data_IF_831804602521
#
_entry.id   IF_831804602521
#
_cell.length_a   1.000
_cell.length_b   1.000
_cell.length_c   1.000
_cell.angle_alpha   90.00
_cell.angle_beta   90.00
_cell.angle_gamma   90.00
#
_symmetry.space_group_name_H-M   'P 1'
#
loop_
_entity.id
_entity.type
_entity.pdbx_description
1 polymer ?
#
# COMPACT_ATOMS: atom_id res chain seq x y z
N UNK A 1 -8.47 -6.85 -21.30
CA UNK A 1 -8.39 -6.70 -22.16
C UNK A 1 -7.22 -6.05 -23.16
N UNK A 2 -7.04 -6.13 -24.39
CA UNK A 2 -5.87 -5.42 -25.38
C UNK A 2 -6.54 -3.67 -24.69
N UNK A 3 -5.06 -3.13 -24.88
CA UNK A 3 -4.88 -1.77 -24.94
C UNK A 3 -5.65 -1.41 -26.43
N UNK A 4 -6.54 -0.12 -26.01
CA UNK A 4 -7.21 0.34 -27.53
C UNK A 4 -5.53 0.90 -28.20
N UNK A 5 -5.40 0.51 -29.85
CA UNK A 5 -4.23 0.99 -29.97
C UNK A 5 -4.38 2.53 -30.39
N UNK A 6 -5.03 3.43 -30.34
CA UNK A 6 -4.84 4.66 -30.71
C UNK A 6 -4.13 5.18 -29.12
N UNK A 7 -4.59 4.91 -28.10
CA UNK A 7 -4.13 5.12 -26.84
C UNK A 7 -2.86 5.34 -26.65
N UNK A 8 -2.45 3.47 -27.14
CA UNK A 8 -1.09 3.07 -27.32
C UNK A 8 -0.34 4.14 -27.88
N UNK A 9 -0.35 4.45 -29.53
CA UNK A 9 0.17 5.37 -30.23
C UNK A 9 0.57 6.58 -29.37
N UNK A 10 -0.53 7.07 -29.04
CA UNK A 10 -0.12 8.25 -28.22
C UNK A 10 0.41 8.59 -27.22
N UNK A 11 0.37 7.47 -26.53
CA UNK A 11 1.02 7.24 -24.88
C UNK A 11 2.84 7.14 -25.65
N UNK A 12 2.82 6.33 -26.79
CA UNK A 12 4.37 6.15 -27.45
C UNK A 12 4.75 7.70 -27.74
N UNK A 13 4.45 8.03 -28.46
CA UNK A 13 4.56 9.44 -28.90
C UNK A 13 4.91 10.56 -28.35
N UNK A 14 4.38 10.39 -26.72
CA UNK A 14 5.07 11.34 -25.45
C UNK A 14 5.08 10.74 -24.35
N UNK A 15 6.13 9.29 -24.72
CA UNK A 15 6.42 8.42 -23.89
C UNK A 15 7.59 9.08 -22.03
N UNK A 16 8.20 10.33 -22.64
CA UNK A 16 9.07 10.70 -21.47
C UNK A 16 7.87 12.00 -21.14
N UNK A 17 7.08 12.61 -21.96
CA UNK A 17 6.08 13.75 -20.96
C UNK A 17 5.05 13.03 -20.18
N UNK A 18 4.72 11.36 -20.39
CA UNK A 18 3.98 10.42 -19.81
C UNK A 18 4.83 10.16 -18.57
N UNK A 19 5.53 10.07 -18.97
CA UNK A 19 6.88 9.42 -17.47
C UNK A 19 6.93 9.75 -16.90
N UNK A 20 7.01 11.69 -16.82
CA UNK A 20 7.51 12.92 -16.11
C UNK A 20 5.93 13.38 -15.10
N UNK A 21 4.91 13.24 -15.81
CA UNK A 21 3.61 13.53 -15.30
C UNK A 21 3.70 11.87 -14.40
N UNK A 22 3.68 11.07 -14.66
CA UNK A 22 3.66 9.69 -13.63
C UNK A 22 4.25 9.78 -12.61
N UNK A 23 5.59 10.39 -12.77
CA UNK A 23 6.72 10.84 -11.40
C UNK A 23 6.17 11.82 -10.42
N UNK A 24 5.69 12.61 -10.77
CA UNK A 24 4.71 13.62 -10.43
C UNK A 24 3.80 13.62 -9.75
N UNK A 25 3.32 12.78 -9.91
CA UNK A 25 1.73 12.33 -9.63
C UNK A 25 1.66 11.90 -8.11
N UNK A 26 1.14 12.22 -7.26
CA UNK A 26 0.92 11.24 -6.62
C UNK A 26 0.88 9.41 -6.21
N UNK A 27 0.62 8.64 -7.36
CA UNK A 27 0.68 7.44 -6.78
C UNK A 27 1.52 6.68 -8.38
N UNK A 28 2.38 7.88 -9.27
CA UNK A 28 2.61 7.24 -9.84
C UNK A 28 2.56 6.61 -11.03
N UNK A 29 1.29 7.22 -11.22
CA UNK A 29 0.37 6.84 -12.43
C UNK A 29 0.00 8.32 -13.03
N UNK A 30 -0.50 8.03 -14.37
CA UNK A 30 -1.54 9.62 -14.81
C UNK A 30 -2.63 8.62 -14.46
N UNK A 31 -3.34 9.34 -13.40
CA UNK A 31 -5.05 9.13 -13.48
C UNK A 31 -6.02 10.67 -12.83
N UNK A 32 -6.82 10.55 -13.99
CA UNK A 32 -7.53 12.07 -13.79
C UNK A 32 -8.11 11.58 -12.18
N UNK A 33 -7.71 12.92 -11.36
CA UNK A 33 -8.56 12.98 -10.08
C UNK A 33 -9.32 14.02 -9.87
N UNK A 34 -10.81 13.89 -9.18
CA UNK A 34 -11.48 14.99 -8.78
C UNK A 34 -10.57 15.83 -7.81
N UNK A 35 -11.24 17.13 -7.74
CA UNK A 35 -10.83 18.29 -6.54
C UNK A 35 -11.80 18.13 -5.64
N UNK A 36 -13.25 17.84 -6.09
CA UNK A 36 -14.66 17.89 -5.19
C UNK A 36 -14.50 16.71 -3.79
N UNK A 37 -15.50 16.98 -3.20
CA UNK A 37 -15.56 16.36 -2.19
C UNK A 37 -17.06 15.61 -2.56
N UNK A 38 -17.20 14.48 -1.92
CA UNK A 38 -18.62 13.26 -2.63
C UNK A 38 -19.53 13.91 -1.84
N UNK A 39 -19.21 14.54 -0.71
CA UNK A 39 -19.81 15.42 -0.13
C UNK A 39 -20.91 16.60 -0.46
N UNK A 40 -19.73 17.03 -1.36
CA UNK A 40 -20.45 18.55 -1.99
C UNK A 40 -21.16 18.10 -3.47
N UNK A 41 -21.58 17.20 -3.70
CA UNK A 41 -22.26 16.58 -4.88
C UNK A 41 -23.62 16.12 -4.69
N UNK A 42 -24.54 16.19 -5.56
CA UNK A 42 -25.80 15.61 -5.12
C UNK A 42 -25.61 14.04 -5.18
N UNK A 43 -26.76 13.03 -4.46
CA UNK A 43 -26.47 11.75 -4.70
C UNK A 43 -26.50 11.28 -6.08
N UNK A 44 -27.37 11.90 -6.88
CA UNK A 44 -27.39 11.18 -8.25
C UNK A 44 -25.97 11.54 -9.29
N UNK A 45 -25.32 12.87 -8.97
CA UNK A 45 -24.21 13.20 -9.62
C UNK A 45 -22.99 12.26 -8.80
N UNK A 46 -22.91 12.04 -7.91
CA UNK A 46 -22.14 11.04 -7.24
C UNK A 46 -22.48 9.92 -7.55
N UNK A 47 -23.44 9.26 -7.42
CA UNK A 47 -23.55 7.69 -8.14
C UNK A 47 -23.17 7.82 -9.51
N UNK A 48 -23.70 8.85 -10.42
CA UNK A 48 -22.79 8.82 -11.73
C UNK A 48 -21.55 8.79 -12.11
N UNK A 49 -20.72 9.58 -10.81
CA UNK A 49 -19.56 9.49 -11.09
C UNK A 49 -18.71 7.89 -10.29
N UNK A 50 -19.62 7.33 -9.84
CA UNK A 50 -18.83 6.48 -9.21
C UNK A 50 -18.69 5.15 -10.16
N UNK A 51 -20.42 4.92 -10.74
CA UNK A 51 -20.63 4.24 -11.78
C UNK A 51 -19.57 4.65 -13.25
N UNK A 52 -19.09 5.50 -13.30
CA UNK A 52 -18.08 5.80 -14.12
C UNK A 52 -16.96 5.98 -14.20
N UNK A 53 -16.79 5.43 -13.08
CA UNK A 53 -15.07 5.16 -12.77
C UNK A 53 -15.16 3.30 -12.46
N UNK A 54 -16.30 2.54 -12.03
CA UNK A 54 -16.37 1.33 -11.56
C UNK A 54 -16.32 0.48 -13.12
N UNK A 55 -16.68 1.09 -13.86
CA UNK A 55 -16.98 0.64 -15.40
C UNK A 55 -15.40 0.68 -16.05
N UNK A 56 -15.08 1.54 -16.09
CA UNK A 56 -13.66 2.02 -16.16
C UNK A 56 -12.34 0.97 -15.90
N UNK A 57 -12.80 0.34 -14.73
CA UNK A 57 -12.18 -1.11 -13.25
C UNK A 57 -10.48 0.03 -13.38
N UNK A 58 -9.76 -0.87 -12.43
CA UNK A 58 -8.50 -0.27 -12.16
C UNK A 58 -8.45 0.33 -10.89
N UNK A 59 -7.34 0.79 -10.54
CA UNK A 59 -6.89 1.29 -9.35
C UNK A 59 -7.60 2.73 -9.23
N UNK A 60 -8.54 3.62 -10.31
CA UNK A 60 -8.75 5.12 -10.13
C UNK A 60 -9.97 4.99 -9.39
N UNK A 61 -10.86 4.07 -8.92
CA UNK A 61 -11.94 4.64 -8.10
C UNK A 61 -11.60 5.34 -7.02
N UNK A 62 -10.37 5.23 -6.19
CA UNK A 62 -10.69 6.20 -5.08
C UNK A 62 -9.90 7.85 -4.99
N UNK A 63 -9.70 8.20 -6.44
CA UNK A 63 -10.08 9.52 -7.45
C UNK A 63 -10.94 9.94 -7.78
N UNK A 64 -11.96 9.30 -7.72
CA UNK A 64 -13.46 9.66 -7.73
C UNK A 64 -13.77 11.00 -7.00
N UNK A 65 -13.50 11.00 -5.88
CA UNK A 65 -13.49 12.32 -5.02
C UNK A 65 -11.96 12.32 -4.22
N UNK A 66 -11.84 13.79 -3.81
CA UNK A 66 -11.13 14.14 -3.14
C UNK A 66 -10.70 13.85 -1.64
N UNK A 67 -11.80 13.28 -0.77
CA UNK A 67 -11.63 13.55 0.34
C UNK A 67 -12.19 11.94 0.84
N UNK A 68 -12.19 10.75 -0.12
CA UNK A 68 -12.59 9.31 0.11
C UNK A 68 -11.87 8.46 1.24
N UNK A 69 -10.32 9.01 1.12
CA UNK A 69 -9.90 8.67 1.86
C UNK A 69 -8.95 9.14 3.07
N UNK A 70 -10.21 10.45 3.82
CA UNK A 70 -9.52 11.49 4.37
C UNK A 70 -11.00 11.31 5.47
N UNK A 71 -12.36 11.36 4.66
CA UNK A 71 -13.13 11.53 5.06
C UNK A 71 -14.15 10.44 5.47
N UNK A 72 -14.52 10.14 6.64
CA UNK A 72 -15.33 8.78 6.58
C UNK A 72 -16.78 9.11 6.49
N UNK A 73 -17.47 10.02 6.25
CA UNK A 73 -19.00 10.32 5.44
C UNK A 73 -18.68 9.97 4.02
N UNK A 74 -17.56 10.49 3.37
CA UNK A 74 -17.45 10.60 2.20
C UNK A 74 -17.16 9.26 1.54
N UNK A 75 -16.30 8.46 2.25
CA UNK A 75 -15.94 7.03 2.07
C UNK A 75 -17.49 6.15 2.42
N UNK A 76 -18.05 6.41 3.36
CA UNK A 76 -19.67 5.93 3.82
C UNK A 76 -20.52 5.76 2.05
N UNK A 77 -20.14 6.38 1.46
CA UNK A 77 -20.56 6.65 0.52
C UNK A 77 -20.39 6.21 -0.99
N UNK A 78 -19.11 5.66 -0.93
CA UNK A 78 -18.57 4.77 -1.55
C UNK A 78 -18.27 3.24 -1.10
N UNK A 79 -18.52 2.55 0.06
CA UNK A 79 -18.75 1.50 0.46
C UNK A 79 -20.52 1.27 0.51
N UNK A 80 -21.50 2.15 0.64
CA UNK A 80 -22.63 1.82 -0.18
C UNK A 80 -22.54 1.48 -1.75
N UNK A 81 -22.08 2.13 -2.31
CA UNK A 81 -22.22 1.62 -3.57
C UNK A 81 -21.30 0.65 -4.04
N UNK A 82 -20.14 0.02 -3.49
CA UNK A 82 -19.80 -0.96 -3.38
C UNK A 82 -20.84 -2.67 -3.13
N UNK A 83 -21.19 -2.36 -2.18
CA UNK A 83 -21.86 -3.30 -1.35
C UNK A 83 -23.34 -3.22 -2.26
N UNK A 84 -23.72 -1.87 -2.73
CA UNK A 84 -24.78 -2.43 -3.45
C UNK A 84 -24.46 -3.12 -4.72
N UNK A 85 -22.93 -2.90 -5.35
CA UNK A 85 -22.56 -3.66 -6.39
C UNK A 85 -22.61 -5.21 -5.82
N UNK A 86 -22.50 -5.67 -4.62
CA UNK A 86 -22.06 -7.08 -4.33
C UNK A 86 -23.29 -7.47 -4.24
N UNK A 87 -24.37 -6.72 -3.92
CA UNK A 87 -25.52 -7.30 -3.54
C UNK A 87 -26.32 -7.54 -5.08
N UNK A 88 -26.37 -6.66 -6.57
CA UNK A 88 -26.30 -7.16 -7.28
C UNK A 88 -26.20 -8.01 -8.00
N UNK A 89 -24.47 -8.90 -8.11
CA UNK A 89 -24.14 -9.83 -8.65
C UNK A 89 -24.16 -11.39 -7.97
N UNK A 90 -24.10 -11.08 -6.25
CA UNK A 90 -24.09 -12.81 -5.45
C UNK A 90 -25.63 -12.52 -5.42
N UNK A 91 -26.42 -13.81 -5.63
CA UNK A 91 -27.88 -14.31 -5.71
C UNK A 91 -28.26 -14.27 -4.01
N UNK A 92 -27.62 -14.92 -3.31
CA UNK A 92 -27.69 -15.38 -2.20
C UNK A 92 -27.57 -14.39 -1.08
N UNK A 93 -28.84 -13.28 -0.41
CA UNK A 93 -28.27 -12.07 0.28
C UNK A 93 -27.22 -12.27 1.23
N UNK A 94 -27.04 -13.93 2.27
CA UNK A 94 -26.63 -14.02 3.55
C UNK A 94 -24.57 -13.94 2.96
N UNK A 95 -24.53 -14.75 1.69
CA UNK A 95 -23.36 -14.15 1.48
C UNK A 95 -23.06 -13.27 1.15
N UNK A 96 -23.84 -12.52 -0.06
CA UNK A 96 -23.85 -11.13 -0.61
C UNK A 96 -23.18 -10.16 1.24
N UNK A 97 -23.81 -10.46 2.29
CA UNK A 97 -23.44 -9.72 3.23
C UNK A 97 -21.72 -10.25 3.79
N UNK A 98 -22.09 -11.01 3.82
CA UNK A 98 -20.39 -12.07 3.84
C UNK A 98 -19.35 -11.09 3.12
N UNK A 99 -19.34 -11.45 1.88
CA UNK A 99 -18.37 -10.61 1.07
C UNK A 99 -18.56 -9.22 1.01
N UNK A 100 -19.38 -8.41 1.45
CA UNK A 100 -19.36 -6.91 1.25
C UNK A 100 -18.97 -6.55 2.52
N UNK A 101 -17.58 -5.31 2.45
CA UNK A 101 -16.90 -4.70 3.47
C UNK A 101 -17.67 -3.92 4.31
N UNK A 102 -17.37 -4.58 5.80
CA UNK A 102 -18.52 -3.74 6.79
C UNK A 102 -17.68 -3.35 8.08
N UNK A 103 -16.18 -3.66 8.25
CA UNK A 103 -15.26 -2.83 9.60
C UNK A 103 -14.18 -2.73 8.65
N UNK A 104 -14.53 -1.73 7.66
CA UNK A 104 -13.42 -0.85 7.24
C UNK A 104 -13.58 -0.16 6.12
N UNK A 105 -13.01 1.27 6.17
CA UNK A 105 -12.86 1.55 5.06
C UNK A 105 -12.94 1.79 3.86
N UNK A 106 -13.58 1.70 2.89
CA UNK A 106 -12.64 1.31 1.18
C UNK A 106 -12.21 2.16 0.87
N UNK A 107 -11.08 1.13 0.33
CA UNK A 107 -9.63 1.72 -0.36
C UNK A 107 -8.84 1.64 0.78
N UNK A 108 -8.77 1.56 2.14
CA UNK A 108 -7.73 1.61 3.32
C UNK A 108 -7.33 -0.07 2.89
N UNK A 109 -8.25 -1.06 2.14
CA UNK A 109 -7.30 -1.94 1.75
C UNK A 109 -7.27 -2.38 0.00
N UNK A 110 -6.72 -2.51 -0.56
CA UNK A 110 -6.28 -2.66 -2.19
C UNK A 110 -7.33 -3.04 -2.39
N UNK A 111 -8.00 -2.25 -3.26
CA UNK A 111 -9.51 -2.35 -4.23
C UNK A 111 -8.98 -3.42 -5.33
N UNK A 112 -9.15 -4.50 -5.61
CA UNK A 112 -8.85 -5.42 -6.16
C UNK A 112 -9.59 -5.31 -7.90
N UNK A 113 -9.36 -5.69 -9.33
CA UNK A 113 -10.42 -5.79 -10.20
C UNK A 113 -10.76 -7.51 -10.01
N UNK A 114 -12.21 -7.10 -9.91
CA UNK A 114 -12.37 -8.38 -10.29
C UNK A 114 -12.94 -8.62 -11.87
N UNK A 115 -12.99 -9.91 -11.90
CA UNK A 115 -13.43 -10.94 -12.77
C UNK A 115 -13.70 -11.97 -12.99
N UNK A 116 -15.48 -11.84 -12.43
CA UNK A 116 -16.36 -13.26 -12.03
C UNK A 116 -15.73 -13.27 -10.69
N UNK A 117 -15.20 -12.89 -9.70
CA UNK A 117 -14.94 -13.36 -7.99
C UNK A 117 -16.16 -13.53 -7.48
N UNK A 118 -17.13 -12.45 -8.00
CA UNK A 118 -18.40 -12.29 -7.09
C UNK A 118 -18.83 -12.89 -7.65
N UNK A 119 -19.77 -13.59 -8.76
CA UNK A 119 -20.36 -14.08 -9.96
C UNK A 119 -19.72 -16.09 -9.44
N UNK A 120 -18.73 -16.29 -9.09
CA UNK A 120 -18.07 -17.91 -8.80
C UNK A 120 -18.79 -18.09 -7.71
N UNK A 121 -19.65 -16.89 -6.33
CA UNK A 121 -20.51 -17.56 -5.30
C UNK A 121 -21.85 -18.06 -5.66
N UNK A 122 -21.96 -18.11 -7.06
CA UNK A 122 -23.35 -18.07 -7.70
C UNK A 122 -23.54 -19.52 -8.10
N UNK A 123 -22.31 -20.16 -7.57
CA UNK A 123 -22.61 -21.66 -8.32
C UNK A 123 -22.24 -22.93 -7.02
N UNK A 124 -23.25 -23.35 -7.38
CA UNK A 124 -24.12 -24.79 -7.13
C UNK A 124 -22.85 -25.50 -5.68
N UNK A 125 -21.36 -25.47 -6.44
CA UNK A 125 -20.22 -26.12 -6.12
C UNK A 125 -19.41 -25.32 -5.41
N UNK A 126 -20.02 -23.64 -4.84
CA UNK A 126 -19.06 -22.71 -4.36
C UNK A 126 -19.87 -23.19 -2.81
N UNK A 127 -18.71 -22.75 -1.86
CA UNK A 127 -19.01 -22.67 -0.46
C UNK A 127 -18.27 -21.64 0.53
N UNK A 128 -19.02 -20.44 0.42
CA UNK A 128 -18.24 -19.39 1.31
C UNK A 128 -18.32 -20.02 2.97
N UNK A 129 -16.96 -19.92 3.61
CA UNK A 129 -16.78 -20.63 4.97
C UNK A 129 -16.47 -19.34 5.97
N UNK A 130 -17.67 -18.32 6.69
CA UNK A 130 -16.71 -17.93 7.61
C UNK A 130 -15.97 -18.15 8.52
N UNK A 131 -14.28 -18.19 8.57
CA UNK A 131 -13.53 -19.08 9.34
C UNK A 131 -13.37 -17.90 10.84
N UNK A 132 -14.08 -16.54 10.86
CA UNK A 132 -14.16 -15.74 12.18
C UNK A 132 -15.45 -16.67 13.05
N UNK A 133 -16.21 -16.68 12.30
CA UNK A 133 -17.68 -16.68 12.94
C UNK A 133 -17.30 -18.87 13.43
N UNK A 134 -16.64 -19.75 13.06
CA UNK A 134 -16.69 -20.99 12.58
C UNK A 134 -14.91 -21.18 12.28
N UNK A 135 -13.76 -20.92 13.28
CA UNK A 135 -12.51 -21.15 13.09
C UNK A 135 -12.52 -22.53 12.92
N UNK A 136 -11.06 -22.55 11.91
CA UNK A 136 -10.61 -24.11 11.84
C UNK A 136 -9.57 -24.52 12.30
N UNK A 137 -10.56 -25.28 13.66
CA UNK A 137 -9.81 -26.59 14.44
C UNK A 137 -9.14 -26.96 14.26
N UNK A 138 -8.65 -27.93 12.77
CA UNK A 138 -7.39 -29.11 12.96
C UNK A 138 -7.94 -29.63 11.19
N UNK A 139 -6.65 -30.00 10.89
CA UNK A 139 -6.59 -30.17 8.76
C UNK A 139 -6.55 -31.89 9.48
N UNK A 140 -7.24 -32.40 8.70
CA UNK A 140 -7.40 -33.90 8.94
C UNK A 140 -6.61 -34.31 7.47
N UNK A 141 -6.53 -35.74 7.78
CA UNK A 141 -6.28 -36.65 6.26
C UNK A 141 -7.19 -36.11 5.05
N UNK A 142 -8.42 -36.04 5.48
CA UNK A 142 -9.76 -36.11 4.71
C UNK A 142 -9.78 -34.90 3.81
N UNK A 143 -9.16 -33.55 5.14
CA UNK A 143 -10.02 -32.42 4.34
C UNK A 143 -9.68 -31.09 6.09
N UNK A 144 -10.36 -30.44 6.08
CA UNK A 144 -10.67 -29.93 7.93
C UNK A 144 -11.57 -29.55 8.19
N UNK A 145 -11.38 -29.43 9.84
CA UNK A 145 -12.47 -29.36 10.34
C UNK A 145 -12.71 -28.12 11.02
N UNK A 146 -13.74 -27.16 10.94
CA UNK A 146 -14.61 -26.09 11.81
C UNK A 146 -14.80 -25.93 12.64
N UNK A 147 -15.45 -25.43 13.41
CA UNK A 147 -16.38 -25.26 14.69
C UNK A 147 -17.62 -26.03 14.22
N UNK A 148 -17.60 -25.40 12.61
CA UNK A 148 -19.34 -25.48 12.30
C UNK A 148 -19.05 -27.00 11.64
N UNK A 149 -18.65 -27.59 11.31
CA UNK A 149 -18.32 -29.00 10.28
C UNK A 149 -17.35 -29.14 9.74
N UNK A 150 -16.97 -30.43 9.06
CA UNK A 150 -16.38 -30.94 8.06
C UNK A 150 -16.51 -30.98 7.11
N UNK A 151 -15.02 -31.22 5.94
CA UNK A 151 -15.08 -29.86 4.48
C UNK A 151 -14.06 -31.41 4.24
N UNK A 152 -14.40 -32.35 2.90
CA UNK A 152 -14.06 -33.15 2.32
C UNK A 152 -12.93 -32.59 1.44
N UNK A 153 -12.09 -32.95 1.34
CA UNK A 153 -11.00 -31.89 0.13
C UNK A 153 -9.98 -32.64 -0.16
N UNK A 154 -9.61 -32.35 -2.05
CA UNK A 154 -8.64 -33.32 -2.18
C UNK A 154 -7.52 -32.35 -2.31
N UNK A 155 -7.48 -31.18 -2.35
CA UNK A 155 -6.27 -29.89 -2.25
C UNK A 155 -6.61 -28.77 -1.00
N UNK A 156 -5.66 -28.77 -0.66
CA UNK A 156 -6.30 -26.92 0.22
C UNK A 156 -4.92 -25.78 0.07
N UNK A 157 -5.29 -24.94 -0.51
CA UNK A 157 -4.28 -24.26 -0.71
C UNK A 157 -4.39 -22.95 0.31
N UNK A 158 -3.03 -22.92 0.94
CA UNK A 158 -2.95 -21.75 2.23
C UNK A 158 -2.65 -20.70 1.25
N UNK A 159 -3.46 -19.48 1.43
CA UNK A 159 -3.03 -18.32 0.27
C UNK A 159 -3.00 -16.98 1.64
N UNK A 160 -2.67 -17.19 2.79
CA UNK A 160 -2.40 -16.98 4.35
C UNK A 160 -1.39 -15.25 4.25
N UNK A 161 -0.86 -14.62 2.92
CA UNK A 161 -0.52 -13.74 2.81
C UNK A 161 1.14 -13.94 3.09
N UNK A 162 1.99 -12.60 3.23
CA UNK A 162 3.05 -12.54 3.53
C UNK A 162 3.57 -11.30 4.70
N UNK A 163 4.40 -11.37 5.12
CA UNK A 163 4.74 -10.47 6.25
C UNK A 163 5.36 -9.33 5.25
N UNK A 164 4.60 -8.37 4.94
CA UNK A 164 4.98 -7.11 3.83
C UNK A 164 5.38 -6.53 4.79
N UNK A 165 6.36 -5.59 3.93
CA UNK A 165 7.28 -4.45 4.39
C UNK A 165 8.55 -4.42 4.85
N UNK A 166 8.08 -5.60 6.15
CA UNK A 166 9.35 -5.53 6.95
C UNK A 166 10.07 -6.97 7.11
N UNK A 167 8.94 -8.22 6.53
CA UNK A 167 9.34 -9.34 6.94
C UNK A 167 10.51 -9.74 6.11
N UNK A 168 11.08 -9.55 4.82
CA UNK A 168 11.91 -9.82 4.35
C UNK A 168 13.61 -9.43 4.79
N UNK A 169 13.38 -7.78 5.11
CA UNK A 169 14.86 -7.86 6.05
C UNK A 169 14.91 -8.22 6.96
N UNK A 170 13.74 -8.46 7.77
CA UNK A 170 13.65 -8.59 9.11
C UNK A 170 14.59 -10.26 8.96
N UNK A 171 14.06 -10.93 8.33
CA UNK A 171 14.46 -12.60 8.04
C UNK A 171 15.91 -12.54 7.98
N UNK A 172 16.70 -11.66 7.11
CA UNK A 172 17.96 -11.29 6.96
C UNK A 172 18.91 -10.86 8.64
N UNK A 173 19.65 -11.60 8.61
CA UNK A 173 20.49 -11.33 10.02
C UNK A 173 21.47 -9.85 9.29
N UNK A 174 20.77 -8.52 9.76
CA UNK A 174 20.98 -7.73 9.16
C UNK A 174 22.04 -6.82 10.47
N UNK A 175 23.33 -7.06 10.54
CA UNK A 175 23.75 -6.19 12.24
C UNK A 175 24.34 -5.01 11.70
N UNK A 176 24.41 -3.94 12.10
CA UNK A 176 24.77 -2.52 12.10
C UNK A 176 25.63 -2.28 13.28
N UNK A 177 25.74 -0.93 13.76
CA UNK A 177 27.15 -0.82 14.78
C UNK A 177 26.89 -1.72 15.92
N UNK A 178 28.31 -2.46 16.48
CA UNK A 178 27.93 -1.99 17.93
C UNK A 178 27.49 -4.13 17.84
N UNK A 179 27.17 -4.41 16.75
CA UNK A 179 26.31 -5.95 16.33
C UNK A 179 25.14 -6.00 16.36
N UNK A 180 24.23 -4.77 16.39
CA UNK A 180 22.60 -4.27 16.72
C UNK A 180 22.33 -5.40 15.37
N UNK A 181 21.24 -5.96 15.59
CA UNK A 181 20.75 -6.64 15.04
C UNK A 181 19.41 -6.10 14.67
N UNK A 182 18.91 -5.51 12.48
CA UNK A 182 18.00 -4.61 12.44
C UNK A 182 16.30 -5.30 12.82
N UNK A 183 16.24 -6.40 13.03
CA UNK A 183 14.88 -6.74 13.88
C UNK A 183 14.66 -6.60 15.06
N UNK A 184 15.98 -6.42 16.08
CA UNK A 184 16.22 -5.93 17.21
C UNK A 184 15.38 -4.41 17.35
N UNK A 185 16.27 -3.60 16.05
CA UNK A 185 15.72 -2.29 16.03
C UNK A 185 14.16 -2.16 15.88
N UNK A 186 13.62 -2.89 14.94
CA UNK A 186 12.45 -2.49 14.48
C UNK A 186 11.02 -3.34 15.20
N UNK A 187 11.55 -3.80 16.67
CA UNK A 187 10.79 -4.61 17.36
C UNK A 187 9.59 -4.30 17.82
N UNK A 188 9.57 -2.63 17.80
CA UNK A 188 8.28 -2.01 17.91
C UNK A 188 8.05 -1.04 16.95
N UNK A 189 8.38 -1.91 16.07
CA UNK A 189 8.20 -1.32 14.49
C UNK A 189 9.11 -0.74 13.64
N UNK A 190 9.19 -0.31 12.21
CA UNK A 190 10.44 -0.17 11.64
C UNK A 190 10.78 1.45 11.42
N UNK A 191 11.75 2.07 12.01
CA UNK A 191 12.09 3.26 11.92
C UNK A 191 13.71 3.54 10.95
N UNK A 192 13.05 4.58 10.25
CA UNK A 192 14.23 4.93 8.82
C UNK A 192 13.94 6.23 8.61
N UNK A 193 15.41 6.80 8.15
CA UNK A 193 15.03 8.44 7.33
C UNK A 193 14.92 8.27 5.91
N UNK A 194 13.78 8.75 5.20
CA UNK A 194 12.68 8.60 4.31
C UNK A 194 12.63 7.07 3.33
N UNK A 195 12.40 6.50 4.23
CA UNK A 195 12.21 4.68 4.35
C UNK A 195 13.44 4.30 3.53
N UNK A 196 14.87 4.94 3.37
CA UNK A 196 16.06 4.49 2.57
C UNK A 196 17.16 4.51 3.73
N UNK A 197 17.24 4.94 4.91
CA UNK A 197 18.53 4.14 5.26
C UNK A 197 17.91 4.34 6.91
N UNK A 198 18.62 4.06 7.84
CA UNK A 198 18.53 3.48 8.93
C UNK A 198 19.63 4.16 9.98
N UNK A 199 19.50 4.97 11.30
CA UNK A 199 20.59 4.84 12.08
C UNK A 199 20.75 3.50 12.69
N UNK A 200 22.35 3.34 13.05
CA UNK A 200 22.65 2.60 13.12
C UNK A 200 23.79 1.47 12.44
N UNK A 201 23.36 1.67 11.07
CA UNK A 201 23.31 0.95 9.92
C UNK A 201 23.79 2.06 8.92
N UNK A 202 25.01 2.01 8.90
CA UNK A 202 25.91 2.81 8.12
C UNK A 202 26.05 1.74 6.75
N UNK A 203 26.05 2.97 5.59
CA UNK A 203 25.95 2.24 4.19
C UNK A 203 24.64 1.35 3.85
N UNK A 204 23.82 1.61 4.53
CA UNK A 204 22.64 0.38 4.50
C UNK A 204 21.52 1.24 3.39
N UNK A 205 21.12 0.70 2.49
CA UNK A 205 19.81 1.07 1.89
C UNK A 205 18.51 0.42 1.55
N UNK A 206 17.54 0.49 1.82
CA UNK A 206 16.40 0.24 1.65
C UNK A 206 15.66 0.48 0.18
N UNK A 207 15.42 -0.59 -0.33
CA UNK A 207 14.60 0.64 -1.65
C UNK A 207 13.29 -0.19 -1.53
N UNK A 208 12.22 0.78 -1.39
CA UNK A 208 10.59 0.83 -1.62
C UNK A 208 10.79 0.60 0.39
N UNK A 209 11.43 0.74 1.01
CA UNK A 209 11.26 0.23 2.56
C UNK A 209 10.65 0.86 3.20
N UNK A 210 10.14 0.94 4.50
CA UNK A 210 8.84 1.34 5.33
C UNK A 210 9.32 2.98 5.77
N UNK A 211 8.37 3.85 5.54
CA UNK A 211 8.39 4.88 5.57
C UNK A 211 8.60 5.73 4.13
N UNK A 212 8.49 4.90 3.28
CA UNK A 212 8.36 5.35 1.42
C UNK A 212 7.20 5.31 1.03
N UNK A 213 6.39 5.85 -0.46
CA UNK A 213 5.44 5.43 -0.54
C UNK A 213 5.21 3.85 -0.94
N UNK A 214 5.98 3.37 -1.51
CA UNK A 214 6.32 1.85 -1.77
C UNK A 214 4.98 1.03 -2.37
N UNK A 215 3.87 0.77 -1.60
CA UNK A 215 3.11 -0.17 -2.07
C UNK A 215 1.79 0.99 -2.36
N UNK A 216 1.78 2.21 -2.15
CA UNK A 216 0.74 3.31 -2.41
C UNK A 216 0.98 3.72 -3.85
N UNK A 217 1.76 3.44 -4.13
CA UNK A 217 2.32 3.95 -5.82
C UNK A 217 2.60 2.49 -6.76
N UNK A 218 3.12 3.42 -8.06
CA UNK A 218 3.93 2.53 -9.23
C UNK A 218 4.87 1.97 -8.40
N UNK A 219 5.20 0.56 -8.39
CA UNK A 219 6.60 0.35 -7.07
C UNK A 219 7.63 0.73 -8.10
N UNK A 220 7.29 0.31 -9.49
CA UNK A 220 8.94 1.13 -10.31
C UNK A 220 8.99 2.04 -10.71
N UNK A 221 8.66 3.22 -10.82
CA UNK A 221 8.80 4.46 -10.31
C UNK A 221 8.85 4.61 -8.92
N UNK A 222 9.20 4.15 -7.99
CA UNK A 222 9.30 4.30 -6.74
C UNK A 222 10.65 4.10 -7.19
N UNK A 223 11.05 2.63 -6.96
CA UNK A 223 12.46 1.41 -7.12
C UNK A 223 13.06 2.62 -8.14
N UNK A 224 12.57 3.35 -9.09
CA UNK A 224 13.63 4.13 -10.11
C UNK A 224 14.19 5.46 -9.24
N UNK A 225 13.61 6.16 -8.90
CA UNK A 225 13.86 7.09 -8.19
C UNK A 225 14.77 6.56 -6.84
N UNK A 226 14.71 5.89 -6.40
CA UNK A 226 15.45 5.58 -5.26
C UNK A 226 16.83 4.82 -5.41
N UNK A 227 16.70 4.18 -6.61
CA UNK A 227 17.69 3.92 -7.45
C UNK A 227 18.57 4.96 -8.08
N UNK A 228 18.16 6.27 -8.22
CA UNK A 228 19.19 7.16 -8.53
C UNK A 228 19.00 7.66 -7.92
N UNK A 229 18.45 8.37 -6.56
CA UNK A 229 18.63 8.92 -5.71
C UNK A 229 20.23 8.47 -4.66
N UNK A 230 20.46 6.76 -4.66
CA UNK A 230 21.15 6.69 -4.35
C UNK A 230 23.03 6.33 -4.89
N UNK A 231 22.22 6.14 -6.55
CA UNK A 231 23.38 6.51 -7.04
C UNK A 231 24.51 7.66 -7.10
N UNK A 232 23.08 8.97 -7.27
CA UNK A 232 23.34 9.71 -7.00
C UNK A 232 24.44 10.72 -5.69
N UNK A 233 23.90 9.85 -4.61
CA UNK A 233 24.54 9.68 -3.36
C UNK A 233 25.75 9.48 -3.27
N UNK A 234 25.86 8.00 -3.55
CA UNK A 234 27.38 7.36 -4.09
C UNK A 234 28.39 8.11 -4.82
N UNK A 235 28.10 8.96 -5.91
CA UNK A 235 28.90 9.49 -6.33
C UNK A 235 29.13 10.97 -5.78
N UNK A 236 28.28 11.67 -4.79
CA UNK A 236 28.65 12.39 -3.93
C UNK A 236 29.89 12.11 -2.71
N UNK A 237 29.48 10.84 -2.21
CA UNK A 237 30.61 10.44 -1.45
C UNK A 237 31.78 10.57 -1.97
N UNK A 238 31.85 10.50 -3.11
CA UNK A 238 33.31 9.18 -3.98
C UNK A 238 34.00 11.39 -4.63
N UNK A 239 33.30 12.53 -4.27
CA UNK A 239 33.43 13.55 -4.58
C UNK A 239 33.97 14.28 -3.27
N UNK A 240 33.37 13.95 -2.43
CA UNK A 240 33.36 14.83 -1.21
C UNK A 240 34.72 14.15 -0.22
N UNK A 241 35.51 12.28 -0.59
CA UNK A 241 36.07 11.36 -0.30
C UNK A 241 35.95 11.04 1.10
N UNK A 242 34.35 10.60 0.74
CA UNK A 242 33.89 10.10 1.98
C UNK A 242 33.39 8.37 1.85
N UNK A 243 33.69 7.56 2.82
CA UNK A 243 33.25 5.89 2.54
C UNK A 243 31.96 5.79 3.09
N UNK A 244 31.35 6.75 4.01
CA UNK A 244 30.77 6.25 4.99
C UNK A 244 29.32 7.21 5.01
N UNK A 245 28.38 6.78 4.76
CA UNK A 245 26.87 7.83 5.33
C UNK A 245 26.22 6.97 5.85
N UNK A 246 25.84 7.51 7.01
CA UNK A 246 24.72 6.97 8.04
C UNK A 246 23.51 8.00 8.49
N UNK A 247 22.58 8.05 8.46
CA UNK A 247 20.87 8.32 8.90
C UNK A 247 21.26 9.08 10.16
N UNK A 248 21.11 10.51 10.81
CA UNK A 248 21.13 10.60 12.17
C UNK A 248 19.79 10.13 12.53
N UNK A 249 20.04 10.38 14.27
CA UNK A 249 19.08 9.96 14.87
C UNK A 249 17.52 10.90 15.09
N UNK A 250 18.23 12.73 14.57
CA UNK A 250 17.05 13.57 14.41
C UNK A 250 16.41 13.26 13.47
N UNK A 251 17.24 12.93 12.43
CA UNK A 251 16.35 12.73 11.22
C UNK A 251 15.63 11.76 11.00
N UNK A 252 15.75 10.50 11.65
CA UNK A 252 14.85 9.47 11.58
C UNK A 252 13.67 9.72 12.58
N UNK A 253 13.88 10.19 13.27
CA UNK A 253 12.67 10.90 14.45
C UNK A 253 11.83 11.38 13.49
N UNK A 254 12.55 12.82 13.24
CA UNK A 254 11.29 13.81 12.72
C UNK A 254 10.75 12.81 11.37
N UNK A 255 11.27 12.15 10.64
CA UNK A 255 11.28 11.56 9.06
C UNK A 255 9.40 10.51 9.72
N UNK A 256 9.98 9.66 10.79
CA UNK A 256 9.07 8.63 11.49
C UNK A 256 7.45 9.32 11.79
N UNK A 257 7.84 10.67 12.73
CA UNK A 257 6.76 11.52 13.29
C UNK A 257 6.15 11.98 11.60
N UNK A 258 6.72 12.45 11.17
CA UNK A 258 5.95 12.89 9.96
C UNK A 258 5.41 11.74 9.07
N UNK A 259 5.87 10.44 8.96
CA UNK A 259 5.28 9.20 8.10
C UNK A 259 3.61 9.06 8.81
N UNK A 260 3.83 9.39 10.37
CA UNK A 260 2.79 9.36 11.52
C UNK A 260 1.90 9.79 10.85
N UNK A 261 2.22 11.33 11.19
CA UNK A 261 0.92 12.58 10.99
C UNK A 261 0.43 12.31 9.53
N UNK A 262 0.62 12.09 8.64
CA UNK A 262 0.24 11.99 7.49
C UNK A 262 -0.41 11.04 6.92
N UNK A 263 0.20 9.82 7.69
CA UNK A 263 -0.80 8.78 7.93
C UNK A 263 -2.19 8.67 8.90
N UNK A 264 -2.27 9.14 9.78
CA UNK A 264 -3.33 9.54 10.88
C UNK A 264 -4.38 10.75 10.02
N UNK A 265 -3.87 11.81 9.36
CA UNK A 265 -4.90 12.24 8.80
C UNK A 265 -5.55 11.62 7.51
N UNK A 266 -5.21 10.68 7.43
CA UNK A 266 -6.27 9.52 6.89
C UNK A 266 -6.99 8.07 7.47
N UNK A 267 -7.86 7.47 6.48
CA UNK A 267 -8.57 6.79 6.66
C UNK A 267 -7.67 5.09 7.10
N UNK A 268 -6.64 5.28 6.21
CA UNK A 268 -5.88 4.02 6.48
C UNK A 268 -5.51 3.13 7.76
N UNK A 269 -5.59 3.98 8.96
CA UNK A 269 -5.41 3.36 10.23
C UNK A 269 -5.85 2.45 11.25
N UNK A 270 -7.20 2.64 10.21
CA UNK A 270 -8.74 2.53 10.79
C UNK A 270 -9.11 1.14 10.13
N UNK A 271 -8.03 0.61 9.21
CA UNK A 271 -8.17 -0.93 8.84
C UNK A 271 -7.28 -1.79 9.18
N UNK A 272 -7.48 -3.07 9.65
CA UNK A 272 -6.67 -3.78 10.25
C UNK A 272 -6.30 -4.53 8.50
N UNK A 273 -5.33 -3.87 8.29
CA UNK A 273 -4.37 -4.46 7.23
C UNK A 273 -3.27 -4.40 6.78
N UNK A 274 -2.93 -5.27 6.18
CA UNK A 274 -0.85 -5.16 5.95
C UNK A 274 -0.53 -4.17 5.81
N UNK A 275 -0.95 -2.98 6.11
CA UNK A 275 -0.16 -1.56 5.99
C UNK A 275 0.15 -1.11 7.17
N UNK A 276 -0.84 -1.65 8.23
CA UNK A 276 -0.62 -1.04 9.76
C UNK A 276 -0.07 -3.21 10.17
N UNK A 277 0.45 -4.39 9.40
CA UNK A 277 0.97 -5.05 9.94
C UNK A 277 -0.09 -5.78 10.42
N UNK A 278 -1.15 -5.85 10.35
CA UNK A 278 -2.61 -6.72 11.07
C UNK A 278 -2.66 -8.07 10.55
N UNK A 279 -1.70 -8.37 9.51
CA UNK A 279 -2.23 -9.70 9.39
C UNK A 279 -1.07 -10.97 9.58
N UNK A 280 0.17 -10.72 10.21
CA UNK A 280 0.99 -11.21 11.10
C UNK A 280 1.01 -10.89 13.03
N UNK A 281 0.21 -11.75 13.26
CA UNK A 281 0.05 -12.46 14.59
C UNK A 281 1.43 -11.74 15.45
N UNK A 282 1.27 -10.90 16.45
CA UNK A 282 2.00 -10.10 17.29
C UNK A 282 2.53 -8.95 16.92
N UNK A 283 2.56 -8.73 15.59
CA UNK A 283 3.51 -7.78 14.90
C UNK A 283 2.73 -6.12 15.49
N UNK A 284 3.67 -5.44 15.76
CA UNK A 284 3.20 -3.50 16.31
C UNK A 284 2.01 -3.03 14.83
N UNK A 285 1.01 -2.51 15.71
CA UNK A 285 0.37 -1.80 14.63
C UNK A 285 0.90 -0.42 14.17
N UNK A 286 1.28 -0.61 13.17
CA UNK A 286 1.89 1.00 12.64
C UNK A 286 1.70 0.90 11.44
N UNK A 287 1.40 2.06 10.85
CA UNK A 287 1.48 2.33 9.62
C UNK A 287 2.42 2.85 8.50
N UNK A 288 2.99 1.64 7.94
CA UNK A 288 4.26 1.47 7.74
C UNK A 288 4.60 2.41 6.13
N UNK A 289 3.81 2.64 5.40
CA UNK A 289 3.49 3.25 3.66
C UNK A 289 3.94 4.69 4.16
N UNK A 290 4.43 5.77 3.21
CA UNK A 290 4.39 7.01 3.36
C UNK A 290 3.01 7.61 2.48
N UNK A 291 2.22 8.08 2.87
CA UNK A 291 0.94 8.53 2.15
C UNK A 291 0.88 9.67 1.73
N UNK A 292 2.05 10.70 1.86
CA UNK A 292 2.47 11.93 1.52
C UNK A 292 2.06 11.96 -0.30
N UNK A 293 2.35 10.95 -1.12
CA UNK A 293 2.18 11.33 -2.36
C UNK A 293 3.66 11.10 -2.89
N UNK A 294 3.92 10.59 -3.92
CA UNK A 294 5.42 9.99 -5.04
C UNK A 294 5.86 11.54 -4.97
N UNK A 295 5.81 11.93 -5.25
CA UNK A 295 5.67 13.57 -5.85
C UNK A 295 6.60 14.28 -5.41
N UNK A 296 5.46 14.73 -3.83
CA UNK A 296 5.94 15.26 -2.77
C UNK A 296 6.67 14.49 -2.56
N UNK A 297 7.05 13.18 -1.95
CA UNK A 297 8.48 12.42 -1.58
C UNK A 297 9.56 12.85 -2.06
N UNK A 298 9.22 12.61 -3.64
CA UNK A 298 10.46 13.14 -4.34
C UNK A 298 10.84 13.84 -4.44
N UNK A 299 10.34 15.29 -3.96
CA UNK A 299 10.37 16.54 -4.04
C UNK A 299 11.56 16.45 -2.54
N UNK A 300 11.33 15.92 -1.99
CA UNK A 300 11.30 15.86 0.01
C UNK A 300 13.00 15.07 -0.19
N UNK A 301 13.02 14.09 -1.05
CA UNK A 301 14.47 13.60 -0.94
C UNK A 301 15.39 14.75 -1.87
N UNK A 302 14.95 14.75 -3.27
CA UNK A 302 16.06 15.70 -3.59
C UNK A 302 16.30 17.38 -2.98
N UNK A 303 15.05 17.67 -2.12
CA UNK A 303 15.80 18.75 -1.82
C UNK A 303 16.93 18.05 -0.30
N UNK A 304 16.60 17.05 0.29
CA UNK A 304 17.74 16.64 1.33
C UNK A 304 19.21 16.31 0.65
N UNK A 305 19.26 15.67 -0.56
CA UNK A 305 20.34 15.25 -1.89
C UNK A 305 21.25 17.06 -2.01
N UNK A 306 19.96 18.09 -2.87
CA UNK A 306 20.43 19.58 -2.61
C UNK A 306 21.10 20.25 -1.70
N UNK A 307 20.60 20.19 0.09
CA UNK A 307 21.33 20.72 0.99
C UNK A 307 22.46 19.45 1.55
N UNK A 308 23.20 18.93 0.41
CA UNK A 308 24.37 18.18 0.84
C UNK A 308 24.06 16.60 1.55
N UNK A 309 22.81 16.17 1.46
CA UNK A 309 22.13 15.03 2.00
C UNK A 309 22.12 15.02 3.76
N UNK A 310 21.33 16.90 3.95
CA UNK A 310 20.84 17.19 5.25
C UNK A 310 20.15 15.60 5.91
N UNK A 311 20.66 15.66 6.87
CA UNK A 311 20.03 14.40 7.81
C UNK A 311 20.71 13.31 8.00
N UNK A 312 21.94 13.13 7.22
CA UNK A 312 22.83 11.90 7.52
C UNK A 312 24.05 12.95 7.57
N UNK A 313 24.85 11.54 8.50
CA UNK A 313 26.37 11.71 9.09
C UNK A 313 27.17 11.02 7.58
N UNK A 314 27.82 12.06 6.84
CA UNK A 314 29.01 11.83 5.98
C UNK A 314 30.09 11.38 7.07
N UNK A 315 31.09 10.23 6.61
CA UNK A 315 32.58 10.16 7.02
C UNK A 315 33.53 9.25 6.85
N UNK A 316 34.45 9.24 6.88
CA UNK A 316 35.37 8.16 6.54
C UNK A 316 36.21 9.25 5.79
#
# INVERSE_FOLDING_TARGET
APLDPEYERRVKASYAEFRRQARESRVGFVVERSEQSALAVSAEDRQRAYEARWSRGGLGFNATFDDLLTNKGANDTAAEFFRAKIRALVRDAAVAEQLSPQDYPVGTKRLCVDTSYYDTFNRDNVTLVDVRTAPIEVITPQGLRTRAGEYALDSLVFATGFDAMTGALSNIDIRGRAGQRLREKWAAGPRTYLGLAMVGFPNLFAITGPGSPSVLSNMIVSIEQHVDWIADCLAHLRRRERTCIEATAEAEEEWVAHVNEVGHATLYPLANSWYVGANVPGKPRIFMPYVGGVGVYRQKCHDVAARGYQGFALTG
#
